data_IF_306820697522
#
_entry.id   IF_306820697522
#
_cell.length_a   1.000
_cell.length_b   1.000
_cell.length_c   1.000
_cell.angle_alpha   90.00
_cell.angle_beta   90.00
_cell.angle_gamma   90.00
#
_symmetry.space_group_name_H-M   'P 1'
#
loop_
_entity.id
_entity.type
_entity.pdbx_description
1 polymer ?
#
# COMPACT_ATOMS: atom_id res chain seq x y z
N UNK A 1 8.06 -17.26 5.25
CA UNK A 1 7.35 -15.45 4.85
C UNK A 1 7.25 -14.23 5.34
N UNK A 2 8.11 -14.34 6.24
CA UNK A 2 8.78 -13.37 6.79
C UNK A 2 9.91 -13.62 6.96
N UNK A 3 11.02 -12.43 6.26
CA UNK A 3 12.73 -12.72 7.03
C UNK A 3 12.77 -12.74 8.43
N UNK A 4 14.57 -12.64 8.63
CA UNK A 4 14.98 -12.73 10.12
C UNK A 4 14.57 -11.52 10.45
N UNK A 5 14.64 -10.14 9.11
CA UNK A 5 14.36 -8.97 9.61
C UNK A 5 13.08 -8.09 9.82
N UNK A 6 12.10 -9.05 9.73
CA UNK A 6 10.92 -8.71 9.92
C UNK A 6 10.00 -8.54 8.30
N UNK A 7 10.67 -8.43 7.26
CA UNK A 7 10.07 -8.30 5.64
C UNK A 7 9.48 -9.42 5.14
N UNK A 8 8.86 -9.19 4.38
CA UNK A 8 8.45 -10.34 3.13
C UNK A 8 9.28 -10.79 3.01
N UNK A 9 9.70 -12.01 2.33
CA UNK A 9 10.78 -12.55 1.81
C UNK A 9 10.88 -12.49 0.02
N UNK A 10 9.48 -11.88 -0.37
CA UNK A 10 9.27 -11.69 -1.63
C UNK A 10 9.25 -10.34 -1.96
N UNK A 11 9.75 -8.93 -1.30
CA UNK A 11 9.84 -8.12 -1.37
C UNK A 11 11.05 -7.87 -1.68
N UNK A 12 11.42 -7.21 -3.25
CA UNK A 12 12.30 -6.22 -3.70
C UNK A 12 12.98 -4.96 -3.45
N UNK A 13 13.28 -5.15 -2.24
CA UNK A 13 13.99 -3.87 -1.36
C UNK A 13 14.10 -2.91 -2.57
N UNK A 14 15.03 -3.10 -2.94
CA UNK A 14 15.89 -2.21 -4.07
C UNK A 14 14.86 -1.60 -4.62
N UNK A 15 13.71 -1.84 -5.45
CA UNK A 15 13.30 -1.83 -6.21
C UNK A 15 11.60 -0.99 -5.50
N UNK A 16 11.81 -2.01 -4.64
CA UNK A 16 10.02 -1.66 -3.48
C UNK A 16 8.83 -2.60 -4.62
N UNK A 17 9.65 -3.50 -5.45
CA UNK A 17 8.68 -4.18 -6.31
C UNK A 17 8.28 -5.54 -5.34
N UNK A 18 7.19 -6.22 -5.33
CA UNK A 18 6.51 -7.75 -4.93
C UNK A 18 5.97 -7.78 -5.59
N UNK A 19 5.39 -9.36 -5.94
CA UNK A 19 3.90 -9.86 -6.63
C UNK A 19 3.10 -10.44 -5.94
N UNK A 20 1.67 -10.39 -6.78
CA UNK A 20 0.63 -10.80 -6.57
C UNK A 20 0.80 -12.54 -6.17
N UNK A 21 0.65 -13.15 -4.73
CA UNK A 21 0.60 -14.40 -4.88
C UNK A 21 -0.71 -14.47 -3.62
N UNK A 22 -0.94 -15.70 -3.94
CA UNK A 22 -2.46 -16.76 -2.94
C UNK A 22 -1.86 -16.32 -1.46
N UNK A 23 -1.03 -16.68 -1.16
CA UNK A 23 -0.49 -16.83 0.49
C UNK A 23 0.52 -16.10 1.08
N UNK A 24 0.09 -14.50 0.32
CA UNK A 24 1.00 -13.43 1.05
C UNK A 24 0.67 -13.25 2.45
N UNK A 25 1.47 -12.72 3.28
CA UNK A 25 1.58 -12.86 4.90
C UNK A 25 0.22 -11.47 4.93
N UNK A 26 -0.67 -11.91 6.06
CA UNK A 26 -1.71 -11.32 6.40
C UNK A 26 -1.89 -9.46 6.40
N UNK A 27 -0.53 -8.79 6.62
CA UNK A 27 -0.32 -7.61 6.81
C UNK A 27 0.59 -6.99 5.26
N UNK A 28 0.76 -7.94 4.34
CA UNK A 28 0.87 -7.05 2.74
C UNK A 28 -0.59 -7.49 2.47
N UNK A 29 -1.57 -7.67 2.87
CA UNK A 29 -2.71 -7.33 1.99
C UNK A 29 -3.59 -6.03 2.52
N UNK A 30 -3.98 -5.25 1.59
CA UNK A 30 -4.85 -4.15 1.90
C UNK A 30 -6.79 -4.73 1.42
N UNK A 31 -6.78 -4.98 2.22
CA UNK A 31 -8.34 -5.53 2.91
C UNK A 31 -8.57 -4.76 4.33
N UNK A 32 -10.15 -4.05 3.95
CA UNK A 32 -11.09 -4.05 5.24
C UNK A 32 -10.51 -4.50 6.72
N UNK A 33 -10.58 -5.49 6.26
CA UNK A 33 -10.49 -6.47 7.94
C UNK A 33 -9.13 -6.34 8.28
N UNK A 34 -8.22 -6.52 7.30
CA UNK A 34 -6.55 -6.73 8.03
C UNK A 34 -6.23 -4.76 8.60
N UNK A 35 -7.00 -3.90 8.16
CA UNK A 35 -6.74 -2.41 8.13
C UNK A 35 -7.67 -2.31 9.64
N UNK A 36 -8.66 -2.74 10.36
CA UNK A 36 -9.42 -2.66 11.25
C UNK A 36 -8.60 -3.47 12.13
N UNK A 37 -7.80 -4.72 11.74
CA UNK A 37 -6.86 -5.59 12.66
C UNK A 37 -6.04 -4.46 13.22
N UNK A 38 -5.15 -4.08 12.24
CA UNK A 38 -3.76 -3.40 12.54
C UNK A 38 -3.99 -2.07 13.03
N UNK A 39 -4.77 -1.29 12.41
CA UNK A 39 -4.79 0.17 12.68
C UNK A 39 -6.06 0.37 13.46
N UNK A 40 -6.99 -0.40 13.53
CA UNK A 40 -8.75 0.15 14.47
C UNK A 40 -9.39 1.40 13.20
N UNK A 41 -8.49 0.92 11.78
CA UNK A 41 -9.86 1.79 10.58
C UNK A 41 -11.05 1.19 10.62
N UNK A 42 -12.20 1.36 10.93
CA UNK A 42 -13.74 0.99 10.08
C UNK A 42 -13.70 0.79 8.50
N UNK A 43 -14.19 -0.09 8.04
CA UNK A 43 -14.62 -0.47 6.76
C UNK A 43 -14.78 0.87 6.29
N UNK A 44 -15.62 1.63 6.32
CA UNK A 44 -16.01 2.71 5.87
C UNK A 44 -15.43 3.78 5.81
N UNK A 45 -13.83 3.86 6.30
CA UNK A 45 -12.99 4.59 5.94
C UNK A 45 -12.34 4.02 5.41
N UNK A 46 -11.79 2.53 4.96
CA UNK A 46 -11.15 1.63 4.58
C UNK A 46 -9.67 2.70 3.57
N UNK A 47 -11.02 2.52 2.39
CA UNK A 47 -10.84 3.38 1.67
C UNK A 47 -9.61 4.28 1.42
N UNK A 48 -10.41 5.49 2.13
CA UNK A 48 -9.58 6.44 1.83
C UNK A 48 -8.68 6.86 3.25
N UNK A 49 -8.50 6.27 3.67
CA UNK A 49 -7.02 5.75 5.12
C UNK A 49 -5.85 4.75 3.93
N UNK A 50 -6.58 3.98 3.44
CA UNK A 50 -5.48 3.44 2.47
C UNK A 50 -4.92 4.32 1.05
N UNK A 51 -6.41 5.23 0.73
CA UNK A 51 -5.70 5.39 -0.62
C UNK A 51 -4.58 7.12 -0.34
N UNK A 52 -4.89 7.50 1.32
CA UNK A 52 -4.22 8.40 1.77
C UNK A 52 -2.73 7.71 1.73
N UNK A 53 -2.63 6.94 2.65
CA UNK A 53 -1.36 5.86 2.47
C UNK A 53 -0.44 5.91 1.52
N UNK A 54 -0.58 5.31 0.51
CA UNK A 54 -0.54 5.39 -1.22
C UNK A 54 0.11 6.97 -1.13
N UNK A 55 -0.63 8.24 -0.79
CA UNK A 55 -0.47 9.45 -1.43
C UNK A 55 1.28 9.84 -0.66
N UNK A 56 0.94 9.47 0.65
CA UNK A 56 2.22 9.56 1.65
C UNK A 56 3.23 9.31 1.08
N UNK A 57 3.39 7.70 1.20
CA UNK A 57 4.32 7.26 0.56
C UNK A 57 5.23 7.46 -0.47
N UNK A 58 4.20 7.33 -1.90
CA UNK A 58 4.42 8.15 -3.34
C UNK A 58 5.45 9.57 -3.20
N UNK A 59 5.03 10.35 -1.97
CA UNK A 59 5.18 11.62 -2.14
C UNK A 59 6.64 11.23 -1.14
N UNK A 60 6.93 10.42 -0.26
CA UNK A 60 7.94 10.46 0.34
C UNK A 60 9.19 9.55 0.13
N UNK A 61 8.57 9.07 -1.51
CA UNK A 61 9.33 8.11 -2.41
C UNK A 61 10.27 9.07 -3.60
N UNK A 62 9.06 9.48 -4.27
CA UNK A 62 8.97 10.18 -5.43
C UNK A 62 8.85 11.67 -5.37
N UNK A 63 8.59 12.01 -4.01
CA UNK A 63 8.40 14.09 -4.09
C UNK A 63 6.73 14.36 -4.46
N UNK A 64 6.20 15.19 -3.92
CA UNK A 64 4.93 15.81 -3.97
C UNK A 64 4.90 15.99 -5.57
N UNK A 65 5.78 16.47 -6.66
CA UNK A 65 5.39 16.99 -7.76
C UNK A 65 5.85 15.15 -9.34
N UNK A 66 5.84 14.37 -8.21
CA UNK A 66 6.24 13.36 -9.01
C UNK A 66 5.10 12.69 -10.15
N UNK A 67 5.90 11.99 -11.51
CA UNK A 67 4.71 11.10 -12.43
C UNK A 67 4.08 10.04 -11.79
N UNK A 68 4.88 9.49 -10.85
CA UNK A 68 4.11 8.65 -10.21
C UNK A 68 2.86 8.77 -8.90
N UNK A 69 2.74 10.10 -8.65
CA UNK A 69 1.65 10.77 -8.12
C UNK A 69 0.95 11.06 -8.61
N UNK A 70 1.04 11.95 -9.94
CA UNK A 70 0.28 12.39 -10.82
C UNK A 70 -0.64 10.79 -11.46
N UNK A 71 0.25 10.04 -11.91
CA UNK A 71 -0.52 8.74 -12.24
C UNK A 71 -1.19 8.06 -11.53
N UNK A 72 -0.86 7.81 -10.18
CA UNK A 72 -1.97 7.30 -9.41
C UNK A 72 -2.99 8.16 -9.09
N UNK A 73 -2.71 9.16 -9.00
CA UNK A 73 -4.28 10.11 -8.69
C UNK A 73 -4.99 10.21 -9.44
N UNK A 74 -4.70 9.91 -11.53
CA UNK A 74 -5.75 9.45 -12.34
C UNK A 74 -5.72 8.57 -12.22
N UNK A 75 -5.50 7.19 -11.57
CA UNK A 75 -5.85 5.79 -11.70
C UNK A 75 -6.95 6.11 -10.71
N UNK A 76 -7.08 6.44 -9.66
CA UNK A 76 -8.04 6.62 -8.20
C UNK A 76 -9.02 7.70 -8.79
N UNK A 77 -8.47 8.54 -9.12
CA UNK A 77 -10.07 9.69 -8.95
C UNK A 77 -10.28 10.01 -10.19
N UNK A 78 -9.73 9.14 -11.36
CA UNK A 78 -10.07 9.16 -12.77
C UNK A 78 -11.79 8.61 -12.87
N UNK A 79 -11.96 8.08 -11.97
CA UNK A 79 -13.12 7.05 -12.09
C UNK A 79 -14.15 7.82 -11.29
N UNK A 80 -14.65 8.87 -11.28
CA UNK A 80 -15.77 9.88 -10.85
C UNK A 80 -16.56 10.52 -12.19
#
# INVERSE_FOLDING_TARGET
MVGSDGWCIHLEKSTRKCSIYADRPYFCRVEPAIFETLYGIEEKKFNKEACSSCVDTIKAIYGSSSKELENYNAAVWSST
#
